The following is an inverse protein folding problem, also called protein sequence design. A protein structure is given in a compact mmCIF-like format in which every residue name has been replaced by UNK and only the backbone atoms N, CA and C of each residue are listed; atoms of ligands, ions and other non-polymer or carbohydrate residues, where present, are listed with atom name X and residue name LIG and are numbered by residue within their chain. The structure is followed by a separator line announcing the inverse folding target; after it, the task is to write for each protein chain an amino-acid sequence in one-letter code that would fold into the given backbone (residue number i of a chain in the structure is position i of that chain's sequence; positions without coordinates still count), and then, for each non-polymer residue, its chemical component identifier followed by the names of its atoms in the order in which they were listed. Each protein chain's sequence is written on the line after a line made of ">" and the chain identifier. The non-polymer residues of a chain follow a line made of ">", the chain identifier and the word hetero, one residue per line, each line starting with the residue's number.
data_IF_222386735276
#
_entry.id   IF_222386735276
#
_cell.length_a   1.000
_cell.length_b   1.000
_cell.length_c   1.000
_cell.angle_alpha   90.00
_cell.angle_beta   90.00
_cell.angle_gamma   90.00
#
_symmetry.space_group_name_H-M   'P 1'
#
loop_
_entity.id
_entity.type
_entity.pdbx_description
1 polymer ?
#
# COMPACT_ATOMS: atom_id res chain seq x y z
N UNK A 1 -11.13 4.75 14.42
CA UNK A 1 -10.36 6.36 13.71
C UNK A 1 -11.12 7.42 14.07
N UNK A 2 -11.79 7.53 14.02
CA UNK A 2 -12.35 9.28 14.61
C UNK A 2 -11.70 9.63 15.78
N UNK A 3 -11.48 9.29 16.79
CA UNK A 3 -10.50 9.50 18.05
C UNK A 3 -9.17 9.67 17.67
N UNK A 4 -8.73 8.85 16.72
CA UNK A 4 -7.31 8.73 16.47
C UNK A 4 -7.10 9.74 15.19
N UNK A 5 -8.04 10.45 14.62
CA UNK A 5 -8.05 11.36 13.56
C UNK A 5 -8.15 12.42 14.49
N UNK A 6 -8.86 12.55 15.53
CA UNK A 6 -9.25 13.92 16.09
C UNK A 6 -7.42 14.10 17.30
N UNK A 7 -6.67 13.17 17.47
CA UNK A 7 -5.79 13.52 18.08
C UNK A 7 -4.32 13.70 16.95
N UNK A 8 -4.58 13.06 16.16
CA UNK A 8 -3.53 13.10 15.13
C UNK A 8 -3.45 14.39 13.77
N UNK A 9 -4.60 15.05 14.26
CA UNK A 9 -5.22 16.04 13.74
C UNK A 9 -5.25 15.93 11.85
N UNK A 10 -5.62 14.29 11.53
CA UNK A 10 -6.28 14.35 9.79
C UNK A 10 -7.45 14.51 9.82
N UNK A 11 -7.92 14.81 8.89
CA UNK A 11 -8.93 14.71 8.09
C UNK A 11 -9.00 13.73 7.65
N UNK A 12 -10.48 12.89 7.69
CA UNK A 12 -11.13 11.65 6.94
C UNK A 12 -12.52 11.99 6.57
N UNK A 13 -12.39 11.75 5.22
CA UNK A 13 -13.22 11.36 4.49
C UNK A 13 -14.10 10.06 4.57
N UNK A 14 -15.06 9.98 5.40
CA UNK A 14 -15.78 8.53 4.89
C UNK A 14 -16.58 7.84 3.60
N UNK A 15 -15.83 7.22 3.62
CA UNK A 15 -16.64 6.23 2.06
C UNK A 15 -17.44 5.17 2.39
N UNK A 16 -18.46 5.07 2.10
CA UNK A 16 -19.37 3.84 2.55
C UNK A 16 -18.85 2.50 1.62
N UNK A 17 -19.01 1.54 2.79
CA UNK A 17 -19.37 0.26 2.52
C UNK A 17 -19.83 -0.26 1.95
N UNK A 18 -19.60 -1.39 0.81
CA UNK A 18 -20.65 -1.87 0.41
C UNK A 18 -21.34 -3.27 0.79
N UNK A 19 -22.75 -3.44 0.95
CA UNK A 19 -22.78 -4.86 1.41
C UNK A 19 -22.74 -5.99 -0.25
N UNK A 20 -22.21 -6.93 -0.10
CA UNK A 20 -22.14 -8.02 -1.08
C UNK A 20 -23.45 -8.33 -1.41
N UNK A 21 -24.54 -7.86 -1.07
CA UNK A 21 -25.64 -8.36 -1.32
C UNK A 21 -26.34 -6.96 -2.45
N UNK A 22 -25.88 -6.10 -1.97
CA UNK A 22 -26.33 -5.28 -2.32
C UNK A 22 -25.94 -4.37 -3.70
N UNK A 23 -24.77 -5.77 -4.10
CA UNK A 23 -23.94 -5.17 -5.28
C UNK A 23 -24.58 -5.93 -6.67
N UNK A 24 -25.00 -4.87 -7.68
CA UNK A 24 -25.87 -5.02 -9.08
C UNK A 24 -25.11 -6.35 -9.41
N UNK A 25 -26.28 -7.06 -9.68
CA UNK A 25 -25.63 -8.32 -10.72
C UNK A 25 -25.10 -8.23 -12.08
N UNK A 26 -25.38 -6.93 -12.99
CA UNK A 26 -24.67 -6.75 -13.60
C UNK A 26 -23.03 -5.80 -13.64
N UNK A 27 -22.75 -5.33 -12.49
CA UNK A 27 -21.33 -5.02 -11.96
C UNK A 27 -20.60 -6.41 -11.27
N UNK A 28 -21.20 -7.27 -11.46
CA UNK A 28 -20.07 -8.77 -10.72
C UNK A 28 -19.57 -9.00 -11.96
N UNK A 29 -17.99 -8.87 -11.68
CA UNK A 29 -17.24 -9.72 -13.22
C UNK A 29 -17.96 -11.11 -13.34
N UNK A 30 -17.86 -11.78 -14.82
CA UNK A 30 -18.49 -12.72 -15.14
C UNK A 30 -17.13 -14.24 -14.67
N UNK A 31 -18.44 -14.99 -13.61
CA UNK A 31 -17.63 -16.07 -13.18
C UNK A 31 -16.79 -15.91 -11.58
N UNK A 32 -17.46 -14.40 -11.22
CA UNK A 32 -17.13 -14.37 -9.90
C UNK A 32 -17.85 -15.58 -8.64
N UNK A 33 -17.44 -16.08 -8.26
CA UNK A 33 -17.83 -17.03 -6.83
C UNK A 33 -17.08 -16.77 -5.58
N UNK A 34 -17.47 -15.29 -5.16
CA UNK A 34 -16.83 -15.07 -4.05
C UNK A 34 -17.85 -14.82 -2.72
N UNK A 35 -17.31 -15.25 -1.45
CA UNK A 35 -18.13 -14.72 -0.77
C UNK A 35 -18.67 -13.63 -0.39
N UNK A 36 -19.85 -13.35 -0.28
CA UNK A 36 -20.61 -11.91 -0.08
C UNK A 36 -19.62 -10.82 0.67
N UNK A 37 -18.86 -10.92 1.27
CA UNK A 37 -18.28 -9.93 2.49
C UNK A 37 -17.00 -9.65 1.52
N UNK A 38 -16.59 -10.65 0.49
CA UNK A 38 -15.27 -10.12 -0.58
C UNK A 38 -16.02 -9.49 -1.12
N UNK A 39 -17.43 -9.55 -1.68
CA UNK A 39 -17.45 -9.10 -3.16
C UNK A 39 -17.62 -7.27 -2.63
N UNK A 40 -18.66 -7.32 -1.45
CA UNK A 40 -18.88 -6.21 -0.48
C UNK A 40 -17.59 -5.28 -0.58
N UNK A 41 -16.62 -6.06 0.09
CA UNK A 41 -15.18 -4.90 -0.21
C UNK A 41 -14.62 -4.53 -1.27
N UNK A 42 -14.57 -5.38 -2.19
CA UNK A 42 -13.78 -5.15 -3.31
C UNK A 42 -14.65 -3.94 -4.53
N UNK A 43 -16.25 -4.03 -4.09
CA UNK A 43 -17.19 -2.90 -5.02
C UNK A 43 -16.51 -1.90 -3.96
N UNK A 44 -16.51 -1.70 -2.58
CA UNK A 44 -16.18 -0.44 -1.86
C UNK A 44 -15.28 0.63 -2.38
N UNK A 45 -13.62 -0.58 -2.43
CA UNK A 45 -12.53 -0.21 -2.97
C UNK A 45 -12.80 0.50 -4.77
N UNK A 46 -13.27 -0.19 -5.24
CA UNK A 46 -13.60 -0.14 -7.17
C UNK A 46 -14.29 1.61 -7.23
N UNK A 47 -15.21 1.66 -6.16
CA UNK A 47 -15.84 2.73 -5.87
C UNK A 47 -14.89 3.87 -5.62
N UNK A 48 -14.30 3.80 -4.70
CA UNK A 48 -13.06 4.61 -4.47
C UNK A 48 -12.43 5.11 -4.98
N UNK A 49 -11.61 4.41 -6.22
CA UNK A 49 -11.11 4.33 -6.94
C UNK A 49 -11.62 5.22 -8.56
N UNK A 50 -12.84 4.52 -8.70
CA UNK A 50 -13.63 5.69 -9.44
C UNK A 50 -13.60 7.08 -9.35
N UNK A 51 -14.06 6.98 -8.05
CA UNK A 51 -14.26 8.64 -7.54
C UNK A 51 -12.72 9.26 -7.52
N UNK A 52 -11.80 9.07 -6.95
CA UNK A 52 -10.36 9.61 -7.35
C UNK A 52 -10.66 9.77 -9.11
N UNK A 53 -10.57 9.01 -9.93
CA UNK A 53 -10.28 8.78 -11.38
C UNK A 53 -11.88 9.91 -11.87
N UNK A 54 -12.89 10.08 -11.26
CA UNK A 54 -14.10 11.08 -11.70
C UNK A 54 -13.43 12.53 -10.91
N UNK A 55 -13.33 12.87 -9.98
CA UNK A 55 -12.85 14.28 -9.51
C UNK A 55 -11.02 14.50 -9.78
N UNK A 56 -10.10 13.89 -10.70
CA UNK A 56 -8.98 14.00 -10.47
C UNK A 56 -8.66 14.23 -9.48
N UNK A 57 -8.23 12.94 -8.35
CA UNK A 57 -7.97 13.81 -7.43
C UNK A 57 -5.97 12.94 -7.15
N UNK A 58 -4.87 13.92 -6.75
CA UNK A 58 -3.91 13.50 -7.41
C UNK A 58 -3.55 12.25 -6.85
N UNK A 59 -3.40 12.02 -5.39
CA UNK A 59 -3.25 10.86 -4.69
C UNK A 59 -4.24 10.75 -3.77
N UNK A 60 -4.32 9.46 -3.07
CA UNK A 60 -5.55 9.48 -1.73
C UNK A 60 -4.95 8.45 -1.08
N UNK A 61 -4.79 8.54 0.24
CA UNK A 61 -4.75 7.80 1.44
C UNK A 61 -5.94 7.11 1.57
N UNK A 62 -6.30 5.48 1.10
CA UNK A 62 -7.10 4.83 1.79
C UNK A 62 -6.93 4.10 2.82
N UNK A 63 -7.73 4.11 3.64
CA UNK A 63 -8.04 3.22 5.02
C UNK A 63 -8.84 2.43 5.38
N UNK A 64 -9.09 0.92 5.56
CA UNK A 64 -10.09 0.41 6.07
C UNK A 64 -10.63 0.97 7.56
N UNK A 65 -12.14 0.62 7.97
CA UNK A 65 -12.45 1.11 9.06
C UNK A 65 -12.04 0.49 10.30
N UNK A 66 -11.48 -0.91 10.07
CA UNK A 66 -10.57 -1.73 11.41
C UNK A 66 -9.10 -0.75 11.43
N UNK A 67 -8.46 -0.14 10.32
CA UNK A 67 -7.35 0.31 10.73
C UNK A 67 -7.26 1.16 11.81
N UNK A 68 -6.03 0.47 12.30
CA UNK A 68 -5.45 1.99 13.49
C UNK A 68 -4.24 2.48 13.36
N UNK A 69 -3.58 3.10 13.73
CA UNK A 69 -2.39 3.29 13.70
C UNK A 69 -1.85 4.47 14.73
N UNK A 70 -0.06 4.63 14.99
CA UNK A 70 0.04 5.45 15.98
C UNK A 70 0.22 6.67 15.62
N UNK A 71 -0.05 7.55 17.12
CA UNK A 71 -0.04 8.88 16.91
C UNK A 71 1.20 10.04 16.29
N UNK A 72 2.36 8.90 16.02
CA UNK A 72 3.30 10.06 15.27
C UNK A 72 3.73 9.12 13.73
N UNK A 73 2.12 8.96 12.60
CA UNK A 73 1.50 8.57 11.65
C UNK A 73 2.39 9.92 10.84
N UNK A 74 2.04 11.27 11.23
CA UNK A 74 3.08 12.22 10.02
C UNK A 74 4.33 12.11 9.66
N UNK A 75 5.23 11.52 11.20
CA UNK A 75 6.51 11.85 11.21
C UNK A 75 6.83 10.41 10.65
N UNK A 76 5.93 9.10 10.34
CA UNK A 76 6.29 7.81 9.94
C UNK A 76 5.87 7.92 8.45
N UNK A 77 4.99 9.14 7.93
CA UNK A 77 5.00 8.84 6.13
C UNK A 77 5.61 10.16 5.84
N UNK A 78 6.18 10.85 6.65
CA UNK A 78 7.47 12.17 6.21
C UNK A 78 8.45 10.90 5.99
N UNK A 79 8.82 10.03 6.85
CA UNK A 79 10.38 9.02 6.81
C UNK A 79 9.96 8.45 5.60
N UNK A 80 8.57 7.71 5.62
CA UNK A 80 8.67 7.32 4.01
C UNK A 80 8.63 7.68 2.93
N UNK A 81 8.45 8.94 2.70
CA UNK A 81 8.70 9.99 1.87
C UNK A 81 10.00 10.04 0.85
N UNK A 82 10.78 10.39 2.56
CA UNK A 82 12.62 10.67 2.56
C UNK A 82 12.57 9.37 1.40
N UNK A 83 12.70 7.88 2.58
CA UNK A 83 13.10 6.74 1.69
C UNK A 83 12.49 6.20 -0.10
N UNK A 84 11.16 6.12 0.07
CA UNK A 84 10.50 6.25 -1.65
C UNK A 84 11.60 7.53 -2.13
N UNK A 85 11.63 8.77 -2.08
CA UNK A 85 12.58 9.59 -2.74
C UNK A 85 14.04 9.18 -2.96
N UNK A 86 14.76 8.69 -2.15
CA UNK A 86 16.00 8.06 -2.14
C UNK A 86 16.16 6.80 -3.33
N UNK A 87 15.47 6.26 -3.02
CA UNK A 87 14.98 4.77 -3.94
C UNK A 87 14.80 5.40 -5.16
N UNK A 88 14.10 6.29 -5.32
CA UNK A 88 13.81 6.85 -6.83
C UNK A 88 14.92 7.43 -7.16
N UNK A 89 15.60 8.43 -6.83
CA UNK A 89 16.85 9.30 -7.08
C UNK A 89 18.37 8.25 -7.80
N UNK A 90 18.26 6.97 -6.83
CA UNK A 90 19.06 6.36 -7.50
C UNK A 90 18.76 5.43 -8.72
N UNK A 91 17.19 5.45 -9.50
CA UNK A 91 16.80 5.27 -10.76
C UNK A 91 16.84 6.01 -11.81
N UNK A 92 17.09 7.63 -11.28
CA UNK A 92 17.25 8.61 -12.23
C UNK A 92 18.55 8.99 -12.37
N UNK A 93 18.53 10.00 -13.50
CA UNK A 93 19.46 11.02 -13.73
C UNK A 93 19.55 12.00 -13.17
N UNK A 94 20.61 12.52 -12.42
CA UNK A 94 20.58 13.51 -11.80
C UNK A 94 19.71 14.54 -12.26
N UNK A 95 19.88 15.17 -13.42
CA UNK A 95 19.48 15.52 -14.11
C UNK A 95 17.92 16.58 -14.39
N UNK A 96 17.18 15.40 -13.51
CA UNK A 96 15.67 15.66 -13.76
C UNK A 96 15.16 15.88 -12.59
N UNK A 97 16.01 16.03 -11.30
CA UNK A 97 16.14 16.19 -10.01
C UNK A 97 15.70 17.75 -9.15
N UNK A 98 13.87 17.88 -10.02
CA UNK A 98 13.13 18.92 -9.40
C UNK A 98 11.77 18.53 -9.16
N UNK A 99 11.41 17.70 -8.55
CA UNK A 99 9.90 17.30 -8.19
C UNK A 99 9.63 17.97 -6.91
N UNK A 100 8.70 19.06 -6.58
CA UNK A 100 8.04 19.25 -5.34
C UNK A 100 7.29 18.31 -4.22
N UNK A 101 6.88 16.88 -5.44
CA UNK A 101 6.56 15.92 -4.80
C UNK A 101 7.36 15.17 -3.42
N UNK A 102 6.17 15.28 -2.14
CA UNK A 102 7.49 14.57 -1.05
C UNK A 102 7.52 13.05 -0.91
N UNK A 103 6.59 12.54 -1.91
CA UNK A 103 6.79 11.19 -2.52
C UNK A 103 7.57 11.12 -3.96
N UNK A 104 8.45 11.95 -4.25
CA UNK A 104 8.35 11.91 -5.91
C UNK A 104 7.43 11.62 -6.89
N UNK A 105 7.67 11.33 -7.85
CA UNK A 105 6.49 10.95 -9.21
C UNK A 105 6.44 9.30 -9.41
N UNK A 106 7.83 8.54 -9.07
CA UNK A 106 8.03 7.54 -9.61
C UNK A 106 7.25 6.52 -8.99
N UNK A 107 6.16 6.21 -8.18
CA UNK A 107 5.53 5.41 -7.49
C UNK A 107 4.18 5.37 -8.20
N UNK A 108 3.23 4.55 -8.04
CA UNK A 108 1.56 4.36 -8.22
C UNK A 108 0.27 3.87 -7.07
N UNK A 109 1.79 3.32 -6.49
CA UNK A 109 0.51 2.70 -4.98
C UNK A 109 1.69 2.46 -4.16
N UNK A 110 1.43 2.92 -2.97
CA UNK A 110 1.98 2.89 -1.64
C UNK A 110 1.45 2.24 -0.61
N UNK A 111 2.06 1.33 0.09
CA UNK A 111 1.33 0.29 0.77
C UNK A 111 1.64 0.19 2.62
N UNK A 112 1.19 1.00 2.96
CA UNK A 112 1.64 0.82 4.43
C UNK A 112 0.87 0.06 5.59
N UNK A 113 -0.48 -0.28 5.03
CA UNK A 113 -1.13 -1.35 5.87
C UNK A 113 -1.93 -2.10 4.98
N UNK A 114 -0.38 -3.31 5.68
CA UNK A 114 -0.43 -4.70 4.89
C UNK A 114 0.37 -5.39 6.39
N UNK A 115 -0.06 -7.04 5.76
CA UNK A 115 0.23 -7.97 6.66
C UNK A 115 1.42 -9.05 6.09
N UNK A 116 1.59 -8.85 4.90
CA UNK A 116 2.32 -9.31 4.29
C UNK A 116 3.14 -8.50 2.99
N UNK A 117 4.18 -8.48 2.73
CA UNK A 117 5.27 -7.86 1.93
C UNK A 117 6.32 -8.07 1.81
N UNK A 118 6.89 -7.96 0.56
CA UNK A 118 8.10 -7.72 0.86
C UNK A 118 9.20 -7.54 -0.63
N UNK A 119 10.05 -7.35 -0.30
CA UNK A 119 10.94 -6.40 -1.71
C UNK A 119 11.03 -7.54 -2.94
N UNK A 120 10.62 -6.70 -4.14
CA UNK A 120 10.45 -7.74 -5.37
C UNK A 120 11.99 -8.42 -5.91
N UNK A 121 12.91 -7.88 -5.75
CA UNK A 121 14.35 -8.43 -5.81
C UNK A 121 15.32 -8.68 -4.66
N UNK A 122 16.36 -9.36 -4.79
CA UNK A 122 17.56 -10.07 -4.56
C UNK A 122 18.29 -8.73 -4.08
N UNK A 123 18.53 -7.85 -5.17
CA UNK A 123 19.48 -6.15 -5.11
C UNK A 123 19.13 -5.68 -5.45
N UNK A 124 17.80 -5.29 -4.59
CA UNK A 124 17.16 -3.81 -4.86
C UNK A 124 17.75 -2.76 -4.00
N UNK A 125 17.18 -1.58 -4.38
CA UNK A 125 17.71 -0.44 -3.17
C UNK A 125 16.90 -1.01 -2.25
N UNK A 126 17.40 -0.97 -0.71
CA UNK A 126 16.24 -0.74 -0.16
C UNK A 126 16.83 0.59 1.17
N UNK A 127 15.80 1.48 1.50
CA UNK A 127 16.31 2.41 2.52
C UNK A 127 16.15 1.61 4.33
N UNK A 128 16.89 1.89 4.95
CA UNK A 128 16.82 1.54 6.24
C UNK A 128 16.40 2.54 6.86
N UNK A 129 15.01 3.09 7.81
CA UNK A 129 15.45 3.62 8.86
C UNK A 129 15.60 3.25 10.40
N UNK A 130 16.92 3.39 11.07
CA UNK A 130 17.40 3.02 12.15
C UNK A 130 16.69 3.86 12.92
N UNK A 131 16.59 3.60 14.50
CA UNK A 131 16.19 4.21 15.36
C UNK A 131 14.72 4.74 15.70
N UNK A 132 14.02 3.93 14.72
CA UNK A 132 12.65 3.93 15.14
C UNK A 132 11.59 3.44 16.00
N UNK A 133 11.30 3.74 16.84
CA UNK A 133 11.07 3.25 18.55
C UNK A 133 9.25 2.65 18.38
N UNK A 134 8.92 3.19 17.10
CA UNK A 134 7.51 2.60 16.48
C UNK A 134 6.90 0.91 16.11
N UNK A 135 8.37 0.89 15.65
CA UNK A 135 8.81 -0.83 15.15
C UNK A 135 8.29 -1.74 16.39
N UNK A 136 7.79 -2.42 16.78
CA UNK A 136 7.48 -3.61 17.28
C UNK A 136 8.66 -4.34 17.25
N UNK A 137 8.77 -4.69 18.51
CA UNK A 137 10.16 -5.71 19.27
C UNK A 137 10.11 -7.22 17.94
N UNK A 138 11.27 -7.35 17.69
CA UNK A 138 11.47 -8.51 16.82
C UNK A 138 10.77 -9.91 17.48
N UNK A 139 11.02 -9.79 19.07
CA UNK A 139 10.01 -10.69 19.70
C UNK A 139 8.95 -11.01 19.71
N UNK A 140 8.16 -9.57 18.98
CA UNK A 140 6.36 -9.37 19.03
C UNK A 140 6.18 -9.73 17.33
N UNK A 141 7.24 -9.95 16.49
CA UNK A 141 6.96 -10.01 14.84
C UNK A 141 6.72 -11.56 14.69
N UNK A 142 5.96 -12.27 15.25
CA UNK A 142 5.32 -13.27 14.78
C UNK A 142 5.06 -13.81 13.61
N UNK A 143 5.19 -12.89 12.54
CA UNK A 143 4.92 -13.60 11.06
C UNK A 143 5.60 -14.64 11.00
N UNK A 144 5.05 -15.85 10.19
CA UNK A 144 5.69 -17.03 9.56
C UNK A 144 6.29 -16.98 8.16
N UNK A 145 6.08 -15.61 7.80
CA UNK A 145 6.05 -15.50 6.16
C UNK A 145 7.71 -14.79 6.33
N UNK A 146 8.58 -15.69 5.64
CA UNK A 146 9.74 -14.85 5.06
C UNK A 146 10.17 -13.78 3.87
N UNK A 147 10.66 -13.52 4.42
CA UNK A 147 11.62 -11.71 3.58
C UNK A 147 12.83 -12.86 2.98
N UNK A 148 12.86 -13.45 2.18
CA UNK A 148 13.94 -14.30 1.39
C UNK A 148 15.58 -13.00 1.21
N UNK A 149 14.90 -11.50 0.70
CA UNK A 149 15.56 -10.42 0.26
C UNK A 149 15.94 -9.85 1.47
N UNK A 150 15.60 -9.87 2.55
CA UNK A 150 15.97 -8.80 3.37
C UNK A 150 17.11 -9.88 4.09
N UNK A 151 18.33 -8.99 4.53
CA UNK A 151 19.50 -10.14 5.27
C UNK A 151 18.95 -9.72 6.60
N UNK A 152 19.55 -11.10 7.31
CA UNK A 152 19.55 -10.89 8.68
C UNK A 152 20.08 -10.04 9.66
N UNK A 153 20.87 -9.30 9.21
CA UNK A 153 22.00 -8.50 10.32
C UNK A 153 20.78 -6.73 10.29
N UNK A 154 19.90 -6.76 9.28
CA UNK A 154 19.26 -5.60 9.23
C UNK A 154 17.84 -5.89 10.55
N UNK A 155 17.52 -7.12 10.80
CA UNK A 155 16.37 -7.44 11.72
C UNK A 155 16.85 -7.15 13.04
N UNK A 156 16.56 -5.14 13.02
CA UNK A 156 17.16 -5.09 14.50
C UNK A 156 15.02 -4.37 15.14
N UNK A 157 15.54 -4.33 16.48
CA UNK A 157 13.89 -3.81 16.97
C UNK A 157 13.37 -2.39 16.62
N UNK A 158 14.33 -1.51 16.26
CA UNK A 158 14.22 -0.45 15.73
C UNK A 158 14.55 0.21 13.95
N UNK A 159 14.62 -1.25 13.56
CA UNK A 159 14.51 -0.92 11.98
C UNK A 159 13.21 -1.50 10.99
N UNK A 160 12.89 0.21 10.56
CA UNK A 160 11.69 -0.04 9.83
C UNK A 160 12.79 -0.03 7.75
N UNK A 161 12.00 -1.07 7.65
CA UNK A 161 12.56 -0.65 5.74
C UNK A 161 11.68 0.00 4.71
N UNK A 162 12.19 0.41 3.87
CA UNK A 162 11.05 1.37 2.64
C UNK A 162 11.87 0.34 1.54
N UNK A 163 11.07 -0.01 0.97
CA UNK A 163 11.50 -0.68 -0.63
C UNK A 163 10.58 -0.85 -1.46
N UNK A 164 10.69 -1.37 -2.97
CA UNK A 164 9.75 -1.54 -3.83
C UNK A 164 9.10 -2.49 -3.61
N UNK A 165 8.07 -2.77 -3.75
CA UNK A 165 7.12 -4.25 -3.47
C UNK A 165 7.18 -4.86 -4.89
N UNK A 166 7.01 -6.71 -4.25
CA UNK A 166 6.14 -6.65 -5.52
C UNK A 166 4.96 -8.22 -5.33
N UNK A 167 4.30 -7.42 -4.87
CA UNK A 167 2.75 -8.00 -4.05
C UNK A 167 2.61 -8.00 -2.91
N UNK A 168 1.51 -7.85 -1.62
CA UNK A 168 1.76 -7.61 -0.83
C UNK A 168 -0.06 -8.63 -0.32
N UNK A 169 -0.53 -8.86 1.12
CA UNK A 169 -1.82 -9.08 1.34
C UNK A 169 -2.26 -7.96 2.57
N UNK A 170 -3.55 -7.66 2.53
CA UNK A 170 -4.17 -7.37 3.48
C UNK A 170 -4.13 -5.45 2.91
N UNK A 171 -5.46 -4.72 3.05
CA UNK A 171 -5.31 -3.46 2.54
C UNK A 171 -5.81 -2.40 3.39
N UNK A 172 -5.59 -2.83 4.81
CA UNK A 172 -5.71 -1.92 5.83
C UNK A 172 -5.26 -0.14 5.55
N UNK A 173 -4.36 0.05 4.99
CA UNK A 173 -4.19 1.31 4.37
C UNK A 173 -3.18 1.17 3.14
N UNK A 174 -3.26 1.69 2.11
CA UNK A 174 -2.81 2.37 0.84
C UNK A 174 -3.47 3.52 0.40
N UNK A 175 -2.11 3.60 -0.31
CA UNK A 175 -1.80 5.53 -0.87
C UNK A 175 -1.83 4.95 -2.77
N UNK A 176 -2.86 5.41 -3.50
CA UNK A 176 -2.45 5.30 -4.88
C UNK A 176 -2.77 7.04 -5.39
N UNK A 177 -1.90 7.22 -6.68
CA UNK A 177 -1.92 8.08 -7.48
C UNK A 177 -3.11 8.32 -8.50
N UNK A 178 -3.40 9.04 -9.04
CA UNK A 178 -4.63 9.12 -10.24
C UNK A 178 -4.11 7.91 -11.25
N UNK A 179 -2.99 7.94 -11.51
CA UNK A 179 -2.36 7.42 -12.89
C UNK A 179 -2.48 5.46 -12.56
N UNK A 180 -2.37 5.20 -10.76
CA UNK A 180 -2.42 4.19 -10.35
C UNK A 180 -3.83 3.64 -10.03
N UNK A 181 -4.61 4.36 -9.56
CA UNK A 181 -5.72 3.94 -9.76
C UNK A 181 -6.51 3.91 -10.97
N UNK A 182 -6.77 4.63 -12.19
CA UNK A 182 -6.68 3.81 -13.62
C UNK A 182 -6.26 2.76 -13.74
N UNK A 183 -5.01 2.58 -13.73
CA UNK A 183 -4.34 0.89 -14.02
C UNK A 183 -4.94 0.16 -13.28
N UNK A 184 -5.34 0.47 -11.80
CA UNK A 184 -5.97 -0.86 -10.71
C UNK A 184 -7.27 -0.98 -11.49
N UNK A 185 -8.55 0.05 -11.72
CA UNK A 185 -9.55 -0.03 -12.22
C UNK A 185 -9.31 -0.89 -13.44
N UNK A 186 -8.62 -0.92 -14.52
CA UNK A 186 -8.81 -1.16 -16.10
C UNK A 186 -7.71 -2.75 -15.78
N UNK A 187 -7.28 -3.10 -14.35
CA UNK A 187 -6.58 -4.33 -14.35
C UNK A 187 -7.68 -5.44 -13.31
N UNK A 188 -8.16 -4.99 -12.25
CA UNK A 188 -9.41 -5.60 -11.58
C UNK A 188 -11.02 -5.55 -12.10
N UNK A 189 -11.51 -4.88 -13.25
CA UNK A 189 -12.44 -4.44 -13.80
C UNK A 189 -12.92 -5.82 -14.13
N UNK A 190 -12.24 -6.99 -14.22
CA UNK A 190 -12.44 -8.24 -14.45
C UNK A 190 -11.64 -9.47 -13.60
N UNK A 191 -10.58 -9.18 -12.49
CA UNK A 191 -10.35 -9.86 -11.57
C UNK A 191 -11.83 -10.56 -10.75
N UNK A 192 -11.07 -12.33 -10.25
CA UNK A 192 -12.22 -12.47 -9.40
C UNK A 192 -11.60 -12.83 -7.97
N UNK A 193 -10.78 -12.37 -7.32
CA UNK A 193 -10.42 -13.06 -6.40
C UNK A 193 -10.43 -11.73 -5.01
N UNK A 194 -9.89 -12.07 -3.70
CA UNK A 194 -10.05 -10.87 -3.10
C UNK A 194 -9.55 -10.17 -3.56
N UNK A 195 -10.53 -8.67 -3.48
CA UNK A 195 -9.17 -7.47 -3.34
C UNK A 195 -7.67 -7.30 -2.92
N UNK A 196 -7.35 -7.38 -2.29
CA UNK A 196 -5.77 -7.60 -1.53
C UNK A 196 -5.05 -8.49 -2.46
N UNK A 197 -5.17 -9.73 -2.96
CA UNK A 197 -5.14 -10.69 -3.72
C UNK A 197 -4.84 -10.35 -5.06
N UNK A 198 -6.38 -9.31 -5.53
CA UNK A 198 -5.90 -9.14 -6.80
C UNK A 198 -4.88 -7.83 -7.35
N UNK A 199 -4.77 -6.66 -6.11
CA UNK A 199 -3.70 -5.77 -5.93
C UNK A 199 -2.45 -6.11 -5.95
N UNK A 200 -2.58 -7.86 -5.54
CA UNK A 200 -1.35 -8.31 -5.03
C UNK A 200 -0.49 -9.04 -6.49
N UNK A 201 -1.29 -9.16 -7.11
CA UNK A 201 -1.29 -9.98 -8.71
C UNK A 201 -0.57 -8.76 -10.13
N UNK A 202 -1.78 -7.57 -9.56
CA UNK A 202 -0.93 -6.67 -10.36
C UNK A 202 0.16 -6.08 -10.02
N UNK A 203 0.57 -5.91 -8.72
CA UNK A 203 1.64 -5.62 -8.62
C UNK A 203 3.18 -6.41 -8.90
N UNK A 204 2.42 -7.68 -8.96
CA UNK A 204 3.85 -8.69 -8.64
C UNK A 204 4.36 -9.18 -10.33
N UNK A 205 3.12 -8.53 -11.61
CA UNK A 205 2.97 -8.26 -13.05
C UNK A 205 4.35 -8.24 -13.60
N UNK A 206 5.63 -9.60 -14.22
CA UNK A 206 6.60 -8.90 -14.67
C UNK A 206 5.77 -8.09 -16.20
N UNK A 207 6.00 -6.99 -15.99
CA UNK A 207 5.50 -6.20 -17.66
C UNK A 207 4.46 -4.96 -16.40
N UNK A 208 4.28 -4.96 -15.18
CA UNK A 208 2.87 -4.20 -14.34
C UNK A 208 3.57 -3.21 -14.39
N UNK A 209 2.39 -2.15 -15.01
CA UNK A 209 2.30 -0.37 -15.29
C UNK A 209 2.09 0.07 -13.96
N UNK A 210 2.32 -0.54 -12.61
CA UNK A 210 2.50 -0.21 -11.46
C UNK A 210 3.67 -0.03 -11.16
N UNK A 211 3.79 0.66 -10.36
CA UNK A 211 5.13 1.40 -9.70
C UNK A 211 4.99 1.10 -7.97
N UNK A 212 4.73 0.07 -7.21
CA UNK A 212 4.26 -0.31 -6.03
C UNK A 212 5.49 -0.02 -5.10
N UNK A 213 5.52 0.93 -3.79
CA UNK A 213 6.70 1.15 -2.74
C UNK A 213 5.66 0.39 -1.52
N UNK A 214 6.28 0.38 -0.65
CA UNK A 214 6.06 -0.76 0.62
C UNK A 214 7.04 -0.04 1.16
N UNK A 215 6.71 0.33 3.21
CA UNK A 215 7.01 0.42 4.16
C UNK A 215 6.83 -0.84 5.26
N UNK A 216 7.93 -1.70 5.35
CA UNK A 216 7.69 -2.54 6.82
C UNK A 216 8.63 -2.61 7.68
N UNK A 217 8.04 -3.61 8.57
CA UNK A 217 9.56 -3.96 9.55
C UNK A 217 9.86 -5.25 8.90
N UNK A 218 10.94 -5.44 9.29
CA UNK A 218 11.48 -6.94 9.20
C UNK A 218 10.79 -7.99 9.83
N UNK A 219 10.54 -8.88 9.38
CA UNK A 219 9.87 -9.94 9.88
C UNK A 219 10.86 -11.17 9.96
N UNK A 220 10.84 -11.60 11.28
CA UNK A 220 11.62 -13.10 11.22
C UNK A 220 11.34 -13.97 10.56
N UNK A 221 12.94 -14.68 9.88
CA UNK A 221 12.15 -16.13 8.71
C UNK A 221 11.90 -17.04 9.66
#
# INVERSE_FOLDING_TARGET
>A
MTLSAGITGLDIEWWPGFMGEDVPKKAIPAGLKQAMSLLGSWRAHMNVLDHIIENNLQSTLILEDDAEWDYSIKTQMSQFATGIKLIQDQDQDPSTNSTTSPYGTGWDLLWPGHCKSGPSEAQQPIYFLENDITVPPTTHRHSRWAQPHVMPEVEKNTTRLIYRQKGGSCTFAYAVTQSGARKLVASLCNNVIPYDSAVSEVCAHRGGHIQPFDVSQCTRR
#
